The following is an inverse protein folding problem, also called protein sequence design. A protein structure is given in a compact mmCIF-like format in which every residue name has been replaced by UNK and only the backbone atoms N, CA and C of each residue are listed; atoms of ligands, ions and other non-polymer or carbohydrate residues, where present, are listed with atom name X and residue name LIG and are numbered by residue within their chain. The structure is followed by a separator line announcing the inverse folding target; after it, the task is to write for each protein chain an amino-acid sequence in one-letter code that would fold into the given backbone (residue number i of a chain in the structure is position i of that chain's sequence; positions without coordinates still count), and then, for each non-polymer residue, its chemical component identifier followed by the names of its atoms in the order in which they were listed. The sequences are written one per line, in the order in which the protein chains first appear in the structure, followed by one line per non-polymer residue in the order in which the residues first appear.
data_IF_796270782401
#
_entry.id   IF_796270782401
#
_cell.length_a   1.000
_cell.length_b   1.000
_cell.length_c   1.000
_cell.angle_alpha   90.00
_cell.angle_beta   90.00
_cell.angle_gamma   90.00
#
_symmetry.space_group_name_H-M   'P 1'
#
loop_
_entity.id
_entity.type
_entity.pdbx_description
1 polymer ?
#
# COMPACT_ATOMS: atom_id res chain seq x y z
N UNK A 1 -13.48 -27.94 16.59
CA UNK A 1 -12.89 -27.67 15.25
C UNK A 1 -14.39 -26.85 14.00
N UNK A 2 -15.62 -27.23 13.69
CA UNK A 2 -16.41 -26.47 13.05
C UNK A 2 -17.23 -25.57 13.30
N UNK A 3 -17.33 -25.39 14.91
CA UNK A 3 -17.55 -24.19 14.91
C UNK A 3 -16.47 -23.23 15.10
N UNK A 4 -15.65 -23.26 15.25
CA UNK A 4 -14.34 -22.05 14.89
C UNK A 4 -14.26 -21.88 13.95
N UNK A 5 -14.22 -23.21 12.40
CA UNK A 5 -14.44 -22.67 10.69
C UNK A 5 -15.41 -22.04 10.32
N UNK A 6 -16.59 -22.03 10.86
CA UNK A 6 -17.86 -21.59 10.65
C UNK A 6 -17.68 -20.02 11.47
N UNK A 7 -17.37 -19.65 12.31
CA UNK A 7 -16.77 -18.00 12.94
C UNK A 7 -15.67 -17.38 12.34
N UNK A 8 -14.46 -18.64 11.61
CA UNK A 8 -13.72 -17.77 11.04
C UNK A 8 -13.87 -17.17 9.18
N UNK A 9 -15.12 -17.87 9.19
CA UNK A 9 -15.47 -17.50 7.54
C UNK A 9 -16.48 -16.43 7.18
N UNK A 10 -17.02 -15.68 8.71
CA UNK A 10 -17.57 -14.32 8.70
C UNK A 10 -16.43 -13.61 9.09
N UNK A 11 -15.29 -13.84 9.59
CA UNK A 11 -14.31 -12.94 10.29
C UNK A 11 -14.29 -11.84 9.43
N UNK A 12 -14.41 -10.69 9.35
CA UNK A 12 -13.66 -9.41 8.82
C UNK A 12 -12.75 -8.48 9.78
N UNK A 13 -11.70 -8.75 9.27
CA UNK A 13 -10.62 -7.71 10.13
C UNK A 13 -10.47 -6.64 8.91
N UNK A 14 -11.27 -5.31 9.80
CA UNK A 14 -10.80 -4.47 8.77
C UNK A 14 -9.21 -3.92 8.55
N UNK A 15 -8.84 -3.55 7.29
CA UNK A 15 -7.62 -2.73 6.80
C UNK A 15 -6.34 -3.80 6.46
N UNK A 16 -7.20 -5.70 6.43
CA UNK A 16 -6.84 -6.70 6.25
C UNK A 16 -7.19 -7.70 5.34
N UNK A 17 -6.70 -7.30 4.03
CA UNK A 17 -7.22 -7.77 2.87
C UNK A 17 -8.64 -7.37 2.05
N UNK A 18 -9.15 -5.80 2.81
CA UNK A 18 -10.07 -5.45 2.26
C UNK A 18 -10.06 -5.30 0.59
N UNK A 19 -11.19 -5.47 -0.15
CA UNK A 19 -11.32 -5.23 -1.47
C UNK A 19 -12.43 -4.29 -1.73
N UNK A 20 -12.06 -3.28 -2.24
CA UNK A 20 -12.80 -1.96 -2.93
C UNK A 20 -12.63 -2.37 -4.70
N UNK A 21 -13.85 -2.04 -4.95
CA UNK A 21 -14.09 -2.34 -6.85
C UNK A 21 -15.29 -0.77 -7.65
N UNK A 22 -14.21 0.34 -7.82
CA UNK A 22 -14.47 1.56 -8.41
C UNK A 22 -14.17 1.90 -9.67
N UNK A 23 -14.63 2.53 -10.13
CA UNK A 23 -13.95 3.38 -11.37
C UNK A 23 -13.10 2.84 -12.20
N UNK A 24 -13.21 1.30 -12.61
CA UNK A 24 -12.41 0.25 -13.28
C UNK A 24 -11.25 -0.33 -12.55
N UNK A 25 -11.23 0.47 -11.26
CA UNK A 25 -10.39 -0.49 -10.37
C UNK A 25 -10.16 -1.47 -9.47
N UNK A 26 -9.73 -2.27 -9.63
CA UNK A 26 -9.27 -3.50 -8.15
C UNK A 26 -8.72 -2.83 -7.06
N UNK A 27 -9.07 -2.41 -6.02
CA UNK A 27 -8.27 -1.89 -5.05
C UNK A 27 -8.00 -3.17 -3.60
N UNK A 28 -6.89 -2.99 -3.39
CA UNK A 28 -6.54 -4.31 -2.28
C UNK A 28 -5.93 -2.90 -0.63
N UNK A 29 -6.64 -3.24 0.26
CA UNK A 29 -6.59 -2.44 1.29
C UNK A 29 -5.75 -3.55 2.24
N UNK A 30 -4.26 -3.37 2.08
CA UNK A 30 -3.99 -4.63 3.26
C UNK A 30 -2.24 -4.22 4.56
N UNK A 31 -2.81 -4.51 5.26
CA UNK A 31 -1.50 -4.41 6.93
C UNK A 31 -0.62 -5.09 5.90
N UNK A 32 -0.03 -5.13 4.80
CA UNK A 32 1.51 -5.74 5.15
C UNK A 32 2.44 -5.08 4.79
N UNK A 33 3.94 -4.90 6.05
CA UNK A 33 4.44 -3.89 6.56
C UNK A 33 6.05 -4.17 6.35
N UNK A 34 6.28 -5.51 5.99
CA UNK A 34 7.66 -6.26 5.63
C UNK A 34 7.79 -7.10 4.62
N UNK A 35 9.02 -7.12 4.64
CA UNK A 35 8.72 -7.94 2.93
C UNK A 35 8.76 -9.38 3.12
N UNK A 36 8.46 -10.31 4.20
CA UNK A 36 7.59 -11.41 3.79
C UNK A 36 6.55 -11.61 3.56
N UNK A 37 5.70 -10.21 4.15
CA UNK A 37 4.02 -9.82 4.05
C UNK A 37 4.08 -9.73 2.63
N UNK A 38 4.65 -8.30 2.60
CA UNK A 38 4.57 -7.62 0.71
C UNK A 38 5.03 -8.64 -0.18
N UNK A 39 6.09 -9.50 0.20
CA UNK A 39 6.15 -10.45 -1.18
C UNK A 39 5.07 -11.62 -1.17
N UNK A 40 4.65 -12.13 -0.23
CA UNK A 40 3.18 -12.96 -0.58
C UNK A 40 2.12 -12.17 -1.07
N UNK A 41 1.62 -11.21 -0.36
CA UNK A 41 1.00 -10.54 -0.91
C UNK A 41 1.12 -10.37 -2.69
N UNK A 42 2.00 -9.57 -3.05
CA UNK A 42 1.77 -9.11 -4.00
C UNK A 42 2.20 -10.25 -5.31
N UNK A 43 2.95 -11.15 -4.83
CA UNK A 43 3.32 -12.44 -5.64
C UNK A 43 1.49 -13.32 -5.62
N UNK A 44 0.83 -13.26 -4.69
CA UNK A 44 -0.86 -13.82 -4.90
C UNK A 44 -1.12 -13.19 -5.71
N UNK A 45 -1.24 -11.49 -5.83
CA UNK A 45 -1.89 -10.47 -7.08
C UNK A 45 -1.53 -11.31 -8.24
N UNK A 46 0.28 -11.56 -8.35
CA UNK A 46 0.52 -11.41 -10.06
C UNK A 46 -0.07 -12.83 -10.29
N UNK A 47 -0.40 -13.71 -9.54
CA UNK A 47 -0.67 -15.49 -9.73
C UNK A 47 -2.33 -14.94 -10.16
N UNK A 48 -2.95 -14.36 -9.13
CA UNK A 48 -4.38 -14.28 -9.41
C UNK A 48 -4.55 -12.87 -11.07
N UNK A 49 -3.54 -12.28 -10.81
CA UNK A 49 -3.98 -11.28 -12.21
C UNK A 49 -2.94 -11.09 -13.06
N UNK A 50 -2.57 -12.26 -13.80
CA UNK A 50 -1.31 -12.25 -14.25
C UNK A 50 -1.19 -11.35 -15.23
N UNK A 51 -2.00 -10.49 -16.12
CA UNK A 51 -2.02 -9.84 -17.32
C UNK A 51 -2.62 -8.19 -16.51
N UNK A 52 -2.41 -7.93 -15.32
CA UNK A 52 -2.96 -6.55 -15.14
C UNK A 52 -1.82 -6.11 -14.52
N UNK A 53 -1.77 -4.75 -14.44
CA UNK A 53 -0.91 -3.20 -14.23
C UNK A 53 -1.18 -3.66 -12.65
N UNK A 54 0.39 -3.34 -11.93
CA UNK A 54 -0.02 -3.63 -10.20
C UNK A 54 0.66 -2.11 -9.92
N UNK A 55 -0.18 -1.13 -9.36
CA UNK A 55 0.51 0.07 -8.41
C UNK A 55 0.17 -0.43 -7.08
N UNK A 56 1.17 -0.34 -6.54
CA UNK A 56 1.56 -0.24 -5.04
C UNK A 56 1.80 0.96 -4.52
N UNK A 57 1.12 1.40 -2.74
CA UNK A 57 1.41 2.37 -2.05
C UNK A 57 1.81 2.04 -1.27
N UNK A 58 3.29 2.16 -0.49
CA UNK A 58 3.44 1.87 1.15
C UNK A 58 4.64 2.46 1.19
N UNK A 59 4.40 2.03 2.95
CA UNK A 59 6.16 2.94 3.26
C UNK A 59 6.56 1.86 4.18
N UNK A 60 7.37 2.12 5.10
CA UNK A 60 7.88 1.68 6.56
C UNK A 60 7.93 2.71 7.37
N UNK A 61 7.45 2.52 8.71
CA UNK A 61 7.70 3.28 9.69
C UNK A 61 9.24 3.66 10.54
N UNK A 62 9.47 4.74 10.58
CA UNK A 62 10.81 5.01 11.01
C UNK A 62 11.08 4.19 11.91
N UNK A 63 12.63 4.52 12.18
CA UNK A 63 13.68 3.65 13.20
C UNK A 63 13.20 2.36 13.50
N UNK A 64 13.04 1.46 12.03
CA UNK A 64 13.04 -0.14 11.89
C UNK A 64 14.23 -0.70 11.25
N UNK A 65 14.51 -1.79 11.30
CA UNK A 65 15.88 -2.29 11.13
C UNK A 65 16.16 -2.60 8.98
N UNK A 66 16.95 -1.95 8.88
CA UNK A 66 17.53 -1.95 7.22
C UNK A 66 17.16 -3.25 6.40
N UNK A 67 17.00 -4.34 7.40
CA UNK A 67 17.14 -5.66 6.76
C UNK A 67 15.02 -5.40 6.42
N UNK A 68 14.32 -4.77 7.40
CA UNK A 68 12.85 -4.53 6.71
C UNK A 68 12.87 -3.13 5.58
N UNK A 69 13.54 -2.39 5.37
CA UNK A 69 13.27 -1.46 4.31
C UNK A 69 13.88 -2.48 2.87
N UNK A 70 14.73 -2.59 3.05
CA UNK A 70 15.48 -3.53 1.99
C UNK A 70 14.25 -4.77 1.34
N UNK A 71 14.02 -5.70 2.26
CA UNK A 71 12.57 -6.52 2.18
C UNK A 71 11.48 -6.20 1.61
N UNK A 72 11.10 -4.97 2.05
CA UNK A 72 9.69 -4.27 1.38
C UNK A 72 10.53 -4.09 0.02
N UNK A 73 11.05 -2.94 0.03
CA UNK A 73 11.56 -2.40 -1.36
C UNK A 73 12.02 -3.45 -2.52
N UNK A 74 12.53 -4.49 -2.37
CA UNK A 74 13.00 -5.55 -3.03
C UNK A 74 11.67 -6.33 -3.54
N UNK A 75 10.42 -6.57 -2.54
CA UNK A 75 9.56 -6.86 -2.76
C UNK A 75 8.63 -5.83 -3.93
N UNK A 76 8.56 -5.14 -3.77
CA UNK A 76 7.61 -4.16 -4.33
C UNK A 76 8.57 -3.85 -6.09
N UNK A 77 9.80 -3.64 -6.25
CA UNK A 77 10.95 -3.55 -7.20
C UNK A 77 10.23 -5.01 -8.24
N UNK A 78 10.19 -5.76 -7.30
CA UNK A 78 9.97 -7.13 -8.09
C UNK A 78 8.57 -7.31 -8.58
N UNK A 79 8.14 -7.09 -8.00
CA UNK A 79 6.35 -8.19 -8.25
C UNK A 79 5.68 -6.34 -8.86
N UNK A 80 5.77 -5.34 -8.57
CA UNK A 80 4.60 -4.37 -8.41
C UNK A 80 5.22 -4.11 -10.11
N UNK A 81 4.39 -3.07 -10.97
CA UNK A 81 4.61 -2.40 -12.21
C UNK A 81 4.67 -1.26 -11.83
N UNK A 82 4.09 -0.88 -10.76
CA UNK A 82 4.87 0.87 -9.93
C UNK A 82 4.42 0.94 -8.52
N UNK A 83 5.19 1.36 -8.06
CA UNK A 83 5.38 1.63 -6.84
C UNK A 83 5.18 3.56 -6.37
N UNK A 84 4.49 3.56 -5.43
CA UNK A 84 4.83 5.20 -4.44
C UNK A 84 5.09 4.47 -2.79
N UNK A 85 6.43 4.53 -2.95
CA UNK A 85 7.26 4.92 -1.05
C UNK A 85 6.41 6.50 -1.18
N UNK A 86 5.99 5.95 0.08
CA UNK A 86 5.52 7.10 0.91
C UNK A 86 5.57 6.98 2.46
N UNK A 87 5.13 7.73 3.52
CA UNK A 87 5.20 8.10 4.86
C UNK A 87 4.68 6.89 5.00
N UNK A 88 4.62 6.28 6.35
CA UNK A 88 4.18 5.43 7.08
C UNK A 88 3.77 5.89 8.36
N UNK A 89 4.87 5.72 9.38
CA UNK A 89 4.84 6.32 10.69
C UNK A 89 6.37 6.83 10.78
N UNK A 90 6.80 7.82 10.56
CA UNK A 90 8.38 8.20 9.85
C UNK A 90 8.64 8.62 11.67
N UNK A 91 7.77 8.55 12.35
CA UNK A 91 8.47 9.55 13.94
C UNK A 91 9.37 10.45 13.72
N UNK A 92 10.78 9.93 14.21
CA UNK A 92 11.76 10.86 14.23
C UNK A 92 12.85 10.87 12.85
N UNK A 93 12.21 10.24 12.03
CA UNK A 93 13.02 10.05 10.48
C UNK A 93 12.45 11.28 9.60
N UNK A 94 12.85 11.46 8.78
CA UNK A 94 12.27 12.65 7.61
C UNK A 94 12.20 11.06 6.74
N UNK A 95 10.30 11.29 6.20
CA UNK A 95 9.79 10.50 5.74
C UNK A 95 10.52 10.08 4.09
N UNK A 96 10.96 11.24 3.64
CA UNK A 96 11.77 11.28 2.29
C UNK A 96 13.24 10.73 2.16
N UNK A 97 13.91 10.42 3.30
CA UNK A 97 14.75 9.41 3.50
C UNK A 97 14.79 8.01 4.03
N UNK A 98 13.50 7.42 4.35
CA UNK A 98 12.93 6.41 4.41
C UNK A 98 12.77 5.70 3.09
N UNK A 99 12.15 7.03 2.34
CA UNK A 99 11.34 6.53 0.71
C UNK A 99 12.48 6.45 -0.14
N UNK A 100 13.79 7.19 0.00
CA UNK A 100 14.69 7.32 -0.33
C UNK A 100 15.86 5.76 -0.63
N UNK A 101 15.74 5.08 0.55
CA UNK A 101 16.07 3.98 1.14
C UNK A 101 15.46 2.71 0.13
N UNK A 102 14.41 2.79 0.39
CA UNK A 102 12.85 1.81 0.10
C UNK A 102 13.16 2.01 -1.62
N UNK A 103 13.60 3.25 -2.45
CA UNK A 103 13.64 3.04 -3.89
C UNK A 103 15.15 2.67 -4.51
N UNK A 104 15.97 3.09 -3.42
CA UNK A 104 17.72 2.16 -3.66
C UNK A 104 17.34 0.78 -3.16
N UNK A 105 16.16 0.43 -2.20
CA UNK A 105 16.36 -1.31 -2.48
C UNK A 105 15.59 -1.96 -3.43
N UNK A 106 14.56 -1.18 -4.39
CA UNK A 106 13.75 -1.53 -5.18
C UNK A 106 14.75 -1.23 -6.67
N UNK A 107 15.55 -0.95 -6.49
CA UNK A 107 16.12 -0.45 -7.72
C UNK A 107 16.41 -1.92 -8.73
N UNK A 108 16.92 -2.76 -8.31
CA UNK A 108 17.36 -4.04 -9.39
C UNK A 108 15.84 -4.35 -9.68
N UNK A 109 14.41 -4.18 -9.37
CA UNK A 109 13.53 -4.51 -9.60
C UNK A 109 13.57 -4.15 -11.13
N UNK A 110 12.15 -4.34 -11.92
CA UNK A 110 11.17 -3.45 -12.68
C UNK A 110 10.58 -2.33 -12.51
N UNK A 111 10.04 -2.61 -11.68
CA UNK A 111 8.59 -1.04 -11.08
C UNK A 111 9.11 0.22 -11.40
N UNK A 112 8.33 0.75 -11.84
CA UNK A 112 8.44 2.11 -11.81
C UNK A 112 8.33 2.76 -10.38
N UNK A 113 9.68 3.37 -9.77
CA UNK A 113 9.06 3.98 -8.50
C UNK A 113 9.06 5.88 -8.53
N UNK A 114 8.08 5.75 -7.59
CA UNK A 114 7.66 7.38 -7.52
C UNK A 114 7.83 7.47 -5.89
N UNK A 115 8.29 8.52 -5.57
CA UNK A 115 8.98 8.71 -3.90
C UNK A 115 8.01 9.92 -3.72
N UNK A 116 6.98 9.91 -3.20
CA UNK A 116 6.28 10.54 -2.42
C UNK A 116 5.50 10.82 -1.48
N UNK A 117 6.30 11.96 -0.29
CA UNK A 117 6.35 11.87 1.60
C UNK A 117 4.80 12.04 1.81
N UNK A 118 3.77 12.97 0.84
CA UNK A 118 2.82 12.69 1.50
C UNK A 118 1.98 11.38 0.87
N UNK A 119 1.71 10.97 1.92
CA UNK A 119 0.62 9.75 2.24
C UNK A 119 -0.52 9.90 1.33
N UNK A 120 -1.42 10.97 1.49
CA UNK A 120 -2.54 11.38 1.31
C UNK A 120 -2.77 11.54 -0.38
N UNK A 121 -1.32 12.16 -1.03
CA UNK A 121 -1.06 12.81 -2.33
C UNK A 121 -0.65 11.22 -3.07
N UNK A 122 0.21 10.57 -2.15
CA UNK A 122 0.64 9.48 -2.45
C UNK A 122 -0.79 8.12 -3.04
N UNK A 123 -1.93 8.03 -2.11
CA UNK A 123 -2.52 7.67 -2.39
C UNK A 123 -3.32 8.06 -3.13
N UNK A 124 -4.09 9.15 -3.31
CA UNK A 124 -4.55 10.19 -4.50
C UNK A 124 -4.06 9.62 -6.26
N UNK A 125 -3.19 10.24 -5.82
CA UNK A 125 -2.23 9.75 -7.32
C UNK A 125 -2.17 8.41 -7.78
N UNK A 126 -1.64 7.67 -6.99
CA UNK A 126 -1.58 6.46 -7.23
C UNK A 126 -3.07 5.35 -7.77
N UNK A 127 -4.41 6.53 -7.40
CA UNK A 127 -5.65 5.68 -7.47
C UNK A 127 -6.21 6.43 -9.47
N UNK A 128 -5.62 7.66 -9.12
CA UNK A 128 -5.91 8.54 -10.61
C UNK A 128 -4.69 7.98 -11.72
N UNK A 129 -3.41 7.97 -11.71
CA UNK A 129 -2.73 7.54 -12.48
C UNK A 129 -2.98 6.40 -12.76
N UNK A 130 -3.60 5.50 -12.12
CA UNK A 130 -4.00 3.63 -12.63
C UNK A 130 -4.49 3.89 -13.76
N UNK A 131 -4.21 2.60 -14.73
CA UNK A 131 -4.24 2.24 -15.84
C UNK A 131 -6.18 1.91 -15.65
N UNK A 132 -6.92 2.19 -16.11
CA UNK A 132 -8.36 1.39 -15.94
C UNK A 132 -8.34 -0.47 -16.51
N UNK A 133 -8.55 -0.77 -15.25
CA UNK A 133 -8.44 -2.50 -15.09
C UNK A 133 -7.33 -3.14 -14.33
N UNK A 134 -6.94 -2.13 -13.78
CA UNK A 134 -5.59 -2.65 -13.55
C UNK A 134 -5.86 -2.70 -11.58
N UNK A 135 -5.12 -3.52 -10.68
CA UNK A 135 -4.83 -3.58 -9.56
C UNK A 135 -3.94 -2.27 -8.39
N UNK A 136 -4.53 -1.77 -7.77
CA UNK A 136 -3.83 -0.73 -6.84
C UNK A 136 -3.81 -1.58 -4.67
N UNK A 137 -3.22 -1.54 -4.98
CA UNK A 137 -2.64 -1.42 -3.49
C UNK A 137 -2.16 -1.08 -2.49
N UNK A 138 -2.58 -0.71 -1.36
CA UNK A 138 -2.43 0.28 -0.65
C UNK A 138 -2.37 -0.69 0.71
N UNK A 139 -0.52 -0.25 1.23
CA UNK A 139 -0.23 -1.19 1.90
C UNK A 139 0.16 -0.31 3.38
N UNK A 140 0.64 -1.19 4.02
CA UNK A 140 1.48 -0.76 5.69
C UNK A 140 0.06 -0.11 6.75
N UNK A 141 -0.38 0.74 6.35
CA UNK A 141 -1.40 1.38 7.72
C UNK A 141 -3.06 0.36 7.52
N UNK A 142 -3.21 -0.06 6.45
CA UNK A 142 -4.84 -1.03 6.82
C UNK A 142 -5.79 0.20 6.73
N UNK A 143 -6.39 0.11 7.92
CA UNK A 143 -7.52 0.63 8.04
C UNK A 143 -7.10 2.16 9.44
N UNK A 144 -6.13 2.27 9.90
CA UNK A 144 -5.15 3.22 10.74
C UNK A 144 -5.50 4.80 9.69
N UNK A 145 -5.89 5.28 11.21
CA UNK A 145 -5.91 7.09 10.48
C UNK A 145 -5.53 8.03 11.37
N UNK A 146 -4.10 8.08 11.55
CA UNK A 146 -2.93 8.11 12.44
C UNK A 146 -1.56 7.82 11.88
N UNK A 147 -0.72 9.03 11.75
CA UNK A 147 0.94 8.99 11.59
C UNK A 147 1.44 9.35 12.70
N UNK A 148 2.42 8.24 13.34
CA UNK A 148 3.56 8.86 14.34
C UNK A 148 4.60 9.40 13.53
N UNK A 149 4.39 11.34 13.73
CA UNK A 149 5.33 11.96 13.32
C UNK A 149 5.82 12.98 14.78
N UNK A 150 7.36 12.69 14.76
CA UNK A 150 8.11 13.21 16.18
C UNK A 150 7.94 13.36 17.39
N UNK A 151 7.33 11.77 17.83
CA UNK A 151 6.79 10.95 18.86
C UNK A 151 5.14 10.87 19.16
N UNK A 152 4.55 11.74 18.07
CA UNK A 152 3.02 12.55 18.62
C UNK A 152 2.34 11.53 17.76
N UNK A 153 1.28 10.98 17.91
CA UNK A 153 0.35 10.83 16.81
C UNK A 153 -0.68 12.00 16.36
N UNK A 154 -0.29 12.26 15.14
CA UNK A 154 -1.75 13.23 14.34
C UNK A 154 -2.38 12.56 13.08
N UNK A 155 -3.83 12.89 13.09
CA UNK A 155 -4.58 12.14 12.54
C UNK A 155 -4.21 12.65 10.83
N UNK A 156 -4.93 11.54 9.68
CA UNK A 156 -4.77 11.76 8.35
C UNK A 156 -5.87 11.14 7.95
N UNK A 157 -6.16 11.42 7.02
CA UNK A 157 -7.26 10.64 6.23
C UNK A 157 -6.74 8.92 5.66
N UNK A 158 -7.14 8.58 6.67
CA UNK A 158 -7.13 7.28 6.26
C UNK A 158 -6.76 6.57 4.65
N UNK A 159 -6.53 5.70 4.44
CA UNK A 159 -6.55 4.98 2.78
C UNK A 159 -7.94 4.69 2.71
N UNK A 160 -8.68 3.70 3.17
CA UNK A 160 -10.06 3.54 3.05
C UNK A 160 -10.97 4.45 2.27
N UNK A 161 -10.38 6.01 3.08
CA UNK A 161 -11.59 7.49 3.21
C UNK A 161 -11.08 7.59 1.94
N UNK A 162 -9.54 7.92 1.82
CA UNK A 162 -9.38 8.50 -0.20
C UNK A 162 -9.62 7.77 -0.98
N UNK A 163 -9.56 6.79 -0.46
CA UNK A 163 -9.90 5.53 -1.73
C UNK A 163 -11.45 5.43 -2.07
N UNK A 164 -12.39 5.50 -1.16
CA UNK A 164 -13.67 5.81 -1.50
C UNK A 164 -13.86 7.26 -2.15
N UNK A 165 -13.20 8.20 -1.79
CA UNK A 165 -13.18 9.73 -1.89
C UNK A 165 -13.21 9.68 -3.43
N UNK A 166 -11.67 9.35 -3.59
CA UNK A 166 -11.39 9.12 -5.20
C UNK A 166 -11.88 8.65 -6.04
N UNK A 167 -12.37 7.39 -5.60
CA UNK A 167 -13.40 6.36 -6.92
C UNK A 167 -14.74 7.04 -7.09
N UNK A 168 -15.11 7.41 -5.93
CA UNK A 168 -16.61 8.59 -6.57
C UNK A 168 -16.45 9.46 -7.18
N UNK A 169 -15.28 10.36 -7.06
CA UNK A 169 -14.70 11.19 -8.04
C UNK A 169 -14.48 10.94 -9.25
N UNK A 170 -13.64 10.29 -9.51
CA UNK A 170 -13.49 9.06 -11.13
C UNK A 170 -14.80 8.76 -11.91
N UNK A 171 -15.47 8.34 -11.01
CA UNK A 171 -17.28 8.16 -11.57
C UNK A 171 -18.22 9.20 -12.06
N UNK A 172 -18.06 9.95 -10.87
CA UNK A 172 -18.69 11.30 -11.62
C UNK A 172 -17.97 11.80 -12.89
N UNK A 173 -16.38 11.82 -13.09
CA UNK A 173 -16.04 12.96 -14.19
C UNK A 173 -16.17 11.90 -15.36
N UNK A 174 -16.04 11.06 -15.52
CA UNK A 174 -16.56 9.64 -16.95
C UNK A 174 -18.42 10.07 -17.36
#
# INVERSE_FOLDING_TARGET
PAVISAALEHLVVPGRADVMEGAGLKIFINYMHNGISCQAVLKALKKDYPDKFVTVVIGVAGQRSPARIQGVGEACGRYADRVFFTADDPDLEDPRDIDTRLAHAAADGKAEVIIEPDRVIAVERALREAPVGSVVVLGGKGDEDTQRVNGVYVHYESDPVIAKRVVAELENER
#
